data_IF_223453885346
#
_entry.id   IF_223453885346
#
_cell.length_a   1.000
_cell.length_b   1.000
_cell.length_c   1.000
_cell.angle_alpha   90.00
_cell.angle_beta   90.00
_cell.angle_gamma   90.00
#
_symmetry.space_group_name_H-M   'P 1'
#
loop_
_entity.id
_entity.type
_entity.pdbx_description
1 polymer ?
#
# COMPACT_ATOMS: atom_id res chain seq x y z
N UNK A 1 -1.35 -18.70 -63.17
CA UNK A 1 -1.97 -18.00 -61.94
C UNK A 1 -2.32 -18.34 -60.25
N UNK A 2 -3.22 -19.70 -60.69
CA UNK A 2 -3.91 -20.57 -59.67
C UNK A 2 -3.06 -20.81 -58.38
N UNK A 3 -1.68 -21.35 -58.81
CA UNK A 3 -0.67 -22.05 -58.10
C UNK A 3 -0.16 -20.86 -56.90
N UNK A 4 0.01 -19.97 -57.60
CA UNK A 4 0.51 -18.82 -56.25
C UNK A 4 -0.67 -18.12 -55.50
N UNK A 5 -2.10 -18.16 -56.17
CA UNK A 5 -3.07 -17.83 -55.25
C UNK A 5 -3.35 -18.84 -54.21
N UNK A 6 -2.77 -20.36 -54.43
CA UNK A 6 -2.93 -21.33 -53.34
C UNK A 6 -1.68 -20.97 -52.23
N UNK A 7 -0.52 -20.95 -52.39
CA UNK A 7 0.85 -20.40 -51.59
C UNK A 7 0.36 -19.03 -50.75
N UNK A 8 -0.19 -18.15 -51.59
CA UNK A 8 -0.79 -16.76 -50.95
C UNK A 8 -1.48 -17.03 -49.56
N UNK A 9 -2.78 -17.85 -50.04
CA UNK A 9 -3.67 -18.13 -48.92
C UNK A 9 -3.14 -19.53 -47.94
N UNK A 10 -2.06 -20.17 -48.29
CA UNK A 10 -1.75 -21.21 -47.19
C UNK A 10 -0.64 -19.95 -46.36
N UNK A 11 -0.01 -19.06 -46.98
CA UNK A 11 0.89 -18.65 -45.89
C UNK A 11 0.13 -17.57 -45.23
N UNK A 12 -0.75 -16.99 -45.69
CA UNK A 12 -1.90 -16.33 -45.22
C UNK A 12 -2.47 -17.12 -43.87
N UNK A 13 -2.84 -18.62 -44.10
CA UNK A 13 -3.43 -18.93 -42.92
C UNK A 13 -2.34 -19.64 -41.62
N UNK A 14 -1.25 -20.08 -42.27
CA UNK A 14 -0.21 -19.90 -41.36
C UNK A 14 -0.16 -18.55 -40.49
N UNK A 15 0.28 -17.57 -41.73
CA UNK A 15 -0.11 -16.21 -40.71
C UNK A 15 -1.21 -16.22 -39.54
N UNK A 16 -2.11 -16.49 -39.92
CA UNK A 16 -2.92 -16.07 -39.07
C UNK A 16 -2.90 -17.38 -37.82
N UNK A 17 -3.35 -18.36 -38.41
CA UNK A 17 -2.59 -19.06 -37.05
C UNK A 17 -1.49 -18.67 -36.16
N UNK A 18 -0.36 -18.56 -36.55
CA UNK A 18 0.80 -17.76 -36.00
C UNK A 18 0.22 -16.48 -35.26
N UNK A 19 -0.35 -15.81 -35.63
CA UNK A 19 -1.58 -14.51 -34.87
C UNK A 19 -1.89 -14.71 -33.37
N UNK A 20 -3.39 -16.41 -33.85
CA UNK A 20 -3.93 -16.40 -33.28
C UNK A 20 -3.12 -17.33 -31.78
N UNK A 21 -2.21 -18.16 -32.32
CA UNK A 21 -1.67 -18.71 -30.98
C UNK A 21 -0.82 -17.53 -30.52
N UNK A 22 0.04 -16.66 -31.42
CA UNK A 22 0.41 -15.54 -30.50
C UNK A 22 -0.67 -14.76 -29.26
N UNK A 23 -1.98 -14.09 -29.72
CA UNK A 23 -2.68 -13.43 -28.79
C UNK A 23 -3.18 -14.54 -27.51
N UNK A 24 -3.05 -16.00 -28.16
CA UNK A 24 -3.24 -16.44 -26.72
C UNK A 24 -2.60 -17.26 -26.00
N UNK A 25 -0.83 -17.03 -26.15
CA UNK A 25 0.18 -17.17 -25.21
C UNK A 25 0.30 -15.80 -24.54
N UNK A 26 0.28 -14.59 -25.17
CA UNK A 26 -0.07 -13.49 -24.74
C UNK A 26 -0.99 -13.23 -23.31
N UNK A 27 -2.04 -13.64 -23.71
CA UNK A 27 -2.93 -13.84 -22.59
C UNK A 27 -2.19 -14.97 -21.34
N UNK A 28 -1.84 -15.92 -21.95
CA UNK A 28 -1.23 -17.07 -20.89
C UNK A 28 0.06 -16.75 -20.07
N UNK A 29 0.40 -15.79 -20.54
CA UNK A 29 2.30 -15.32 -20.02
C UNK A 29 1.55 -13.92 -18.76
N UNK A 30 0.60 -13.21 -19.22
CA UNK A 30 0.36 -12.06 -18.18
C UNK A 30 -0.69 -12.57 -17.10
N UNK A 31 -1.42 -14.18 -16.98
CA UNK A 31 -1.92 -14.95 -16.29
C UNK A 31 -1.48 -15.95 -15.60
N UNK A 32 -0.25 -16.29 -15.75
CA UNK A 32 0.52 -17.05 -14.93
C UNK A 32 1.10 -16.95 -13.78
N UNK A 33 0.23 -17.75 -12.68
CA UNK A 33 0.49 -17.38 -10.96
C UNK A 33 2.20 -17.96 -11.12
N UNK A 34 2.56 -17.06 -10.17
CA UNK A 34 4.08 -18.10 -9.66
C UNK A 34 5.39 -18.00 -10.46
N UNK A 35 5.41 -17.22 -11.51
CA UNK A 35 6.32 -16.66 -12.73
C UNK A 35 7.33 -15.43 -12.20
N UNK A 36 8.34 -15.53 -11.89
CA UNK A 36 9.13 -14.16 -10.83
C UNK A 36 9.77 -13.38 -12.41
N UNK A 37 9.72 -12.21 -13.29
CA UNK A 37 10.71 -11.63 -13.80
C UNK A 37 11.38 -10.70 -13.22
N UNK A 38 12.71 -10.57 -13.68
CA UNK A 38 13.99 -10.31 -13.09
C UNK A 38 13.98 -9.06 -13.98
N UNK A 39 14.36 -7.84 -13.68
CA UNK A 39 14.88 -6.62 -14.77
C UNK A 39 16.79 -6.49 -13.72
N UNK A 40 17.14 -5.47 -13.99
CA UNK A 40 18.29 -4.62 -13.83
C UNK A 40 18.61 -3.32 -14.17
N UNK A 41 17.92 -2.46 -13.39
CA UNK A 41 18.26 -0.88 -13.40
C UNK A 41 19.47 -0.57 -12.79
N UNK A 42 19.85 0.55 -13.54
CA UNK A 42 20.44 1.71 -13.11
C UNK A 42 20.15 2.71 -12.27
N UNK A 43 20.99 3.11 -10.96
CA UNK A 43 20.71 4.27 -10.20
C UNK A 43 21.55 5.31 -10.50
N UNK A 44 20.49 6.25 -11.05
CA UNK A 44 20.70 8.14 -11.39
C UNK A 44 21.69 8.40 -10.82
N UNK A 45 21.82 8.49 -9.66
CA UNK A 45 22.37 9.10 -8.13
C UNK A 45 23.57 8.40 -7.99
N UNK A 46 23.34 7.35 -7.31
CA UNK A 46 24.33 6.35 -7.13
C UNK A 46 25.13 6.04 -8.41
N UNK A 47 24.88 5.29 -9.06
CA UNK A 47 25.73 4.56 -10.59
C UNK A 47 25.62 2.99 -9.93
N UNK A 48 24.94 2.61 -9.02
CA UNK A 48 24.32 1.48 -8.51
C UNK A 48 23.61 0.59 -9.34
N UNK A 49 24.08 -0.61 -9.82
CA UNK A 49 23.13 -1.77 -10.19
C UNK A 49 22.13 -1.99 -9.41
N UNK A 50 21.16 -1.76 -9.61
CA UNK A 50 19.74 -2.66 -8.46
C UNK A 50 19.01 -3.51 -9.23
N UNK A 51 18.77 -4.91 -8.78
CA UNK A 51 17.92 -5.76 -9.23
C UNK A 51 16.30 -6.04 -8.75
N UNK A 52 15.89 -5.89 -9.77
CA UNK A 52 14.27 -5.77 -9.34
C UNK A 52 13.58 -7.22 -10.15
N UNK A 53 12.94 -7.78 -9.07
CA UNK A 53 12.05 -9.08 -9.32
C UNK A 53 10.36 -8.19 -9.60
N UNK A 54 9.99 -8.93 -10.31
CA UNK A 54 8.23 -8.91 -10.24
C UNK A 54 7.72 -10.33 -10.12
N UNK A 55 6.69 -11.08 -8.99
CA UNK A 55 6.34 -12.08 -8.79
C UNK A 55 4.44 -11.81 -9.16
N UNK A 56 3.86 -12.41 -10.21
CA UNK A 56 2.59 -12.22 -10.33
C UNK A 56 1.95 -13.54 -9.44
N UNK A 57 0.76 -12.77 -8.23
CA UNK A 57 0.63 -13.80 -7.17
C UNK A 57 -0.77 -13.87 -7.96
N UNK A 58 -1.12 -12.95 -8.69
CA UNK A 58 -3.05 -13.29 -9.33
C UNK A 58 -3.14 -12.77 -10.47
N UNK A 59 -4.37 -12.28 -10.74
CA UNK A 59 -4.59 -11.61 -11.90
C UNK A 59 -4.52 -10.36 -11.51
N UNK A 60 -4.97 -9.99 -10.24
CA UNK A 60 -5.17 -8.51 -9.86
C UNK A 60 -3.99 -8.27 -8.90
N UNK A 61 -3.07 -9.33 -8.68
CA UNK A 61 -1.79 -8.95 -7.51
C UNK A 61 -0.65 -9.24 -8.04
N UNK A 62 0.57 -8.32 -8.14
CA UNK A 62 2.01 -8.73 -7.82
C UNK A 62 2.84 -8.29 -6.32
N UNK A 63 3.66 -8.99 -6.51
CA UNK A 63 4.97 -8.98 -5.44
C UNK A 63 5.82 -8.51 -6.36
N UNK A 64 6.11 -7.49 -6.04
CA UNK A 64 7.65 -6.29 -6.42
C UNK A 64 8.53 -6.11 -5.50
N UNK A 65 9.79 -6.94 -5.54
CA UNK A 65 11.00 -6.98 -5.27
C UNK A 65 11.59 -5.94 -5.49
N UNK A 66 12.79 -5.50 -4.84
CA UNK A 66 14.35 -4.91 -5.01
C UNK A 66 15.45 -5.81 -4.37
N UNK A 67 15.91 -6.21 -4.78
CA UNK A 67 16.98 -8.07 -4.39
C UNK A 67 18.16 -7.61 -3.79
N UNK A 68 17.99 -6.20 -4.30
CA UNK A 68 19.65 -5.35 -3.96
C UNK A 68 19.39 -4.80 -2.67
N UNK A 69 18.59 -4.22 -2.76
CA UNK A 69 18.29 -3.27 -1.27
C UNK A 69 17.11 -3.71 -0.38
N UNK A 70 17.00 -5.29 -0.42
CA UNK A 70 16.01 -6.40 0.29
C UNK A 70 14.61 -5.66 0.77
N UNK A 71 13.66 -5.07 -0.67
CA UNK A 71 12.51 -4.66 -0.06
C UNK A 71 11.85 -4.98 -0.70
N UNK A 72 10.14 -5.23 -0.61
CA UNK A 72 9.32 -5.42 -1.13
C UNK A 72 8.05 -4.87 -1.15
N UNK A 73 7.30 -4.88 -2.09
CA UNK A 73 5.61 -4.28 -1.91
C UNK A 73 4.46 -4.86 -2.68
N UNK A 74 3.26 -4.76 -2.76
CA UNK A 74 2.37 -5.22 -3.48
C UNK A 74 1.81 -4.25 -4.55
N UNK A 75 2.28 -4.52 -5.85
CA UNK A 75 1.46 -4.17 -7.17
C UNK A 75 0.45 -4.56 -7.68
N UNK A 76 -0.48 -3.12 -7.48
CA UNK A 76 -1.75 -3.41 -8.47
C UNK A 76 -1.38 -3.46 -9.66
N UNK A 77 -2.08 -4.66 -10.31
CA UNK A 77 -1.81 -4.95 -11.64
C UNK A 77 -2.89 -3.83 -12.56
N UNK A 78 -2.85 -2.93 -13.01
CA UNK A 78 -3.43 -2.38 -14.09
C UNK A 78 -2.93 -2.63 -15.50
N UNK A 79 -4.20 -3.34 -16.17
CA UNK A 79 -4.23 -3.97 -17.22
C UNK A 79 -4.87 -2.36 -18.32
N UNK A 80 -3.60 -2.38 -19.38
CA UNK A 80 -3.66 -1.24 -19.75
C UNK A 80 -3.93 -2.20 -21.21
N UNK A 81 -5.36 -1.81 -22.21
CA UNK A 81 -5.11 -1.94 -23.41
C UNK A 81 -4.89 -0.81 -24.55
N UNK A 82 -3.65 -0.34 -24.34
CA UNK A 82 -3.40 -0.03 -25.66
C UNK A 82 -2.81 -0.62 -26.68
N UNK A 83 -3.73 -0.93 -27.23
CA UNK A 83 -3.31 -1.60 -28.76
C UNK A 83 -2.64 -2.92 -28.55
N UNK A 84 -1.91 -3.46 -29.86
CA UNK A 84 -2.19 -5.08 -29.70
C UNK A 84 -1.22 -5.92 -28.47
N UNK A 85 -1.09 -4.77 -27.18
CA UNK A 85 -0.10 -5.16 -26.10
C UNK A 85 -0.54 -5.07 -25.01
N UNK A 86 -1.14 -6.28 -24.26
CA UNK A 86 -1.43 -6.14 -22.77
C UNK A 86 0.17 -5.94 -22.10
N UNK A 87 -0.53 -4.75 -21.37
CA UNK A 87 1.01 -4.93 -20.35
C UNK A 87 0.57 -4.30 -18.86
N UNK A 88 1.08 -5.14 -17.88
CA UNK A 88 1.10 -4.88 -16.45
C UNK A 88 2.00 -3.83 -15.70
N UNK A 89 1.24 -2.93 -15.18
CA UNK A 89 2.23 -1.47 -14.75
C UNK A 89 2.22 -1.75 -12.94
N UNK A 90 3.50 -1.92 -12.63
CA UNK A 90 3.91 -1.53 -11.17
C UNK A 90 4.77 0.01 -10.66
N UNK A 91 3.74 0.85 -10.01
CA UNK A 91 4.41 1.81 -9.79
C UNK A 91 5.18 1.84 -8.49
N UNK A 92 6.50 2.36 -8.91
CA UNK A 92 7.75 1.77 -7.65
C UNK A 92 7.20 2.95 -6.43
N UNK A 93 7.90 2.70 -5.13
CA UNK A 93 7.71 4.23 -3.96
C UNK A 93 7.73 5.22 -4.30
N UNK A 94 7.41 6.45 -3.76
CA UNK A 94 7.50 7.82 -4.36
C UNK A 94 7.39 8.27 -5.41
N UNK A 95 7.38 7.24 -6.37
CA UNK A 95 7.28 7.79 -7.69
C UNK A 95 8.61 7.48 -8.61
N UNK A 96 8.92 6.89 -8.43
CA UNK A 96 10.84 6.67 -8.38
C UNK A 96 10.29 5.97 -9.83
N UNK A 97 9.31 5.48 -10.41
CA UNK A 97 9.07 5.03 -11.89
C UNK A 97 7.94 4.44 -11.79
N UNK A 98 8.14 3.75 -13.03
CA UNK A 98 6.90 2.82 -13.24
C UNK A 98 7.85 1.24 -14.03
N UNK A 99 7.98 0.23 -13.50
CA UNK A 99 8.06 -1.02 -13.79
C UNK A 99 6.86 -1.52 -14.65
N UNK A 100 7.20 -1.71 -16.28
CA UNK A 100 6.33 -2.60 -17.15
C UNK A 100 6.58 -3.73 -17.60
N UNK A 101 5.84 -4.40 -17.33
CA UNK A 101 5.53 -6.18 -17.58
C UNK A 101 4.84 -6.18 -18.65
N UNK A 102 5.03 -6.42 -19.99
CA UNK A 102 4.75 -6.58 -21.68
C UNK A 102 4.83 -7.87 -22.02
N UNK A 103 3.98 -8.51 -22.58
CA UNK A 103 4.13 -9.93 -23.10
C UNK A 103 4.56 -9.42 -24.69
N UNK A 104 5.56 -10.46 -25.00
CA UNK A 104 5.93 -10.62 -26.21
C UNK A 104 4.94 -10.30 -27.59
N UNK A 105 5.13 -9.97 -28.32
CA UNK A 105 4.36 -9.45 -29.55
C UNK A 105 4.12 -10.55 -30.72
N UNK A 106 5.45 -10.83 -30.31
CA UNK A 106 5.59 -12.27 -31.14
C UNK A 106 5.42 -13.53 -30.18
N UNK A 107 5.57 -14.98 -30.99
CA UNK A 107 5.19 -16.29 -30.03
C UNK A 107 6.32 -16.63 -29.33
N UNK A 108 7.66 -16.10 -30.02
CA UNK A 108 8.55 -16.51 -29.40
C UNK A 108 9.56 -15.28 -29.04
N UNK A 109 9.08 -14.26 -29.00
CA UNK A 109 9.49 -13.13 -28.23
C UNK A 109 9.14 -13.45 -26.65
N UNK A 110 10.12 -12.99 -25.60
CA UNK A 110 10.22 -13.34 -24.31
C UNK A 110 9.65 -11.75 -23.89
N UNK A 111 8.31 -12.22 -22.77
CA UNK A 111 8.33 -10.88 -22.61
C UNK A 111 9.60 -10.17 -21.32
N UNK A 112 9.19 -8.86 -21.32
CA UNK A 112 9.85 -7.72 -20.72
C UNK A 112 9.20 -7.06 -19.61
N UNK A 113 10.12 -6.76 -18.78
CA UNK A 113 10.32 -6.03 -18.02
C UNK A 113 11.36 -4.85 -17.99
N UNK A 114 10.30 -3.76 -18.09
CA UNK A 114 11.01 -2.39 -18.53
C UNK A 114 10.97 -1.12 -17.06
N UNK A 115 11.57 -0.35 -17.27
CA UNK A 115 11.33 0.68 -16.14
C UNK A 115 10.83 2.07 -17.52
N UNK A 116 9.67 2.94 -16.91
CA UNK A 116 9.34 4.18 -17.37
C UNK A 116 9.28 4.83 -16.45
N UNK A 117 9.00 6.03 -17.37
CA UNK A 117 8.33 7.30 -15.99
C UNK A 117 9.40 7.10 -15.03
N UNK A 118 10.59 7.56 -15.09
CA UNK A 118 11.19 7.11 -14.03
C UNK A 118 13.08 8.02 -13.52
N UNK A 119 12.33 8.64 -12.42
CA UNK A 119 13.64 9.88 -12.48
C UNK A 119 14.97 9.22 -11.80
N UNK A 120 14.49 8.19 -11.02
CA UNK A 120 15.73 7.70 -10.29
C UNK A 120 16.44 6.46 -10.98
N UNK A 121 16.10 5.72 -11.78
CA UNK A 121 16.45 4.02 -12.49
C UNK A 121 16.78 4.82 -14.10
N UNK A 122 17.29 3.96 -14.58
CA UNK A 122 17.48 3.51 -16.23
C UNK A 122 17.15 2.37 -16.32
N UNK A 123 16.77 2.03 -17.37
CA UNK A 123 17.07 0.45 -18.17
C UNK A 123 18.88 0.07 -18.34
N UNK A 124 19.04 -0.87 -17.63
CA UNK A 124 20.43 -1.55 -18.38
C UNK A 124 20.55 -2.27 -18.90
N UNK A 125 19.91 -3.33 -18.20
CA UNK A 125 19.62 -4.47 -19.56
C UNK A 125 18.08 -4.61 -20.04
N UNK A 126 18.27 -4.85 -21.40
CA UNK A 126 16.44 -4.95 -22.08
C UNK A 126 16.27 -6.44 -21.77
N UNK A 127 17.09 -7.58 -21.66
CA UNK A 127 16.20 -8.80 -21.55
C UNK A 127 15.96 -8.75 -20.27
N UNK A 128 14.75 -9.27 -20.11
CA UNK A 128 14.08 -10.01 -18.45
C UNK A 128 14.63 -11.35 -18.78
N UNK A 129 15.30 -11.82 -17.08
CA UNK A 129 15.42 -13.16 -16.84
C UNK A 129 13.92 -13.62 -16.64
N UNK A 130 13.57 -14.44 -16.60
CA UNK A 130 12.93 -15.67 -16.26
C UNK A 130 13.44 -16.31 -15.40
N UNK A 131 12.90 -16.33 -13.55
CA UNK A 131 13.19 -16.67 -12.31
C UNK A 131 12.53 -18.04 -11.91
N UNK A 132 12.92 -19.20 -11.94
CA UNK A 132 12.11 -20.19 -11.47
C UNK A 132 11.66 -20.00 -9.64
N UNK A 133 10.84 -19.43 -9.11
CA UNK A 133 10.67 -19.42 -7.58
C UNK A 133 11.19 -20.63 -7.01
N UNK A 134 12.01 -21.11 -5.91
CA UNK A 134 12.39 -21.99 -5.28
C UNK A 134 11.49 -22.19 -4.07
N UNK A 135 10.68 -23.08 -4.53
CA UNK A 135 8.99 -23.14 -3.28
C UNK A 135 9.67 -24.13 -2.42
N UNK A 136 9.89 -23.31 -1.27
CA UNK A 136 10.42 -23.33 0.28
C UNK A 136 9.42 -24.35 0.03
N UNK A 137 9.15 -25.45 0.23
CA UNK A 137 7.86 -26.61 0.31
C UNK A 137 6.96 -25.79 1.70
N UNK A 138 5.84 -25.95 1.14
CA UNK A 138 4.54 -26.54 1.96
C UNK A 138 3.64 -26.87 0.80
N UNK A 139 3.39 -28.66 1.01
CA UNK A 139 1.72 -29.23 0.44
C UNK A 139 0.76 -28.49 1.38
N UNK A 140 -0.52 -28.31 0.80
CA UNK A 140 -1.70 -29.33 0.45
C UNK A 140 -2.74 -28.75 -0.22
N UNK A 141 -2.96 -28.87 -1.42
CA UNK A 141 -4.78 -29.01 -1.30
C UNK A 141 -5.60 -27.69 -1.62
N UNK A 142 -5.97 -27.56 -3.22
CA UNK A 142 -6.48 -26.69 -3.53
C UNK A 142 -7.80 -25.86 -2.75
N UNK A 143 -7.66 -24.17 -2.78
CA UNK A 143 -8.89 -23.50 -3.24
C UNK A 143 -8.45 -22.41 -4.03
N UNK A 144 -8.67 -22.06 -5.25
CA UNK A 144 -8.39 -20.46 -5.55
C UNK A 144 -9.00 -19.42 -4.94
N UNK A 145 -8.34 -18.95 -3.49
CA UNK A 145 -8.13 -17.95 -2.80
C UNK A 145 -7.02 -17.30 -3.90
N UNK A 146 -7.45 -15.89 -4.09
CA UNK A 146 -6.58 -14.90 -4.84
C UNK A 146 -5.64 -14.68 -3.49
N UNK A 147 -4.21 -15.21 -3.50
CA UNK A 147 -3.33 -15.01 -2.51
C UNK A 147 -2.73 -14.31 -3.12
N UNK A 148 -2.99 -12.42 -1.82
CA UNK A 148 -2.88 -11.42 -1.70
C UNK A 148 -1.38 -11.85 -0.63
N UNK A 149 -0.53 -11.26 -0.71
CA UNK A 149 0.29 -10.82 0.59
C UNK A 149 -0.62 -10.71 1.53
N UNK A 150 -1.37 -11.44 2.43
CA UNK A 150 -2.34 -11.23 3.63
C UNK A 150 -1.02 -11.37 4.83
N UNK A 151 -0.69 -10.23 5.19
CA UNK A 151 0.21 -9.96 6.76
C UNK A 151 -0.83 -10.94 7.64
N UNK A 152 -0.39 -11.62 8.57
CA UNK A 152 -1.07 -12.06 9.73
C UNK A 152 -0.88 -10.78 10.49
N UNK A 153 -1.98 -10.93 11.44
CA UNK A 153 -2.06 -10.22 12.66
C UNK A 153 -0.89 -10.15 13.56
N UNK A 154 0.43 -11.17 13.23
CA UNK A 154 1.26 -11.01 14.04
C UNK A 154 2.71 -10.81 13.19
N UNK A 155 2.33 -10.45 12.11
CA UNK A 155 3.49 -9.81 11.12
C UNK A 155 3.23 -8.71 10.98
N UNK A 156 2.02 -7.73 11.17
CA UNK A 156 1.48 -6.95 11.22
C UNK A 156 1.97 -5.99 12.65
N UNK A 157 1.84 -6.29 13.55
CA UNK A 157 2.26 -6.16 14.92
C UNK A 157 3.63 -6.11 14.93
N UNK A 158 4.64 -7.27 14.41
CA UNK A 158 6.16 -6.96 14.15
C UNK A 158 6.64 -5.48 13.11
N UNK A 159 5.78 -5.97 12.04
CA UNK A 159 5.98 -4.43 11.34
C UNK A 159 5.61 -3.18 11.88
N UNK A 160 4.70 -3.25 13.11
CA UNK A 160 4.71 -1.85 13.83
C UNK A 160 5.97 -1.39 14.65
N UNK A 161 5.97 -2.89 15.27
CA UNK A 161 6.67 -2.55 16.35
C UNK A 161 8.30 -1.84 15.51
N UNK A 162 8.32 -2.91 14.74
CA UNK A 162 10.12 -2.49 13.95
C UNK A 162 9.69 -1.03 13.53
N UNK A 163 9.10 -0.62 12.52
CA UNK A 163 8.46 0.88 12.51
C UNK A 163 8.55 1.73 12.91
N UNK A 164 7.98 1.85 14.11
CA UNK A 164 7.64 2.35 15.40
C UNK A 164 9.33 2.58 15.73
N UNK A 165 10.04 1.33 16.33
CA UNK A 165 11.55 1.59 17.31
C UNK A 165 12.24 2.59 15.75
N UNK A 166 12.03 2.19 14.72
CA UNK A 166 13.15 2.93 13.57
C UNK A 166 12.87 4.05 13.78
N UNK A 167 11.38 4.56 13.85
CA UNK A 167 11.35 6.08 13.96
C UNK A 167 11.64 6.73 14.96
N UNK A 168 11.64 5.83 16.47
CA UNK A 168 12.09 6.47 17.29
C UNK A 168 13.61 7.19 17.33
N UNK A 169 14.61 6.10 16.77
CA UNK A 169 15.63 6.50 16.54
C UNK A 169 16.46 7.22 15.53
N UNK A 170 15.12 7.75 14.76
CA UNK A 170 15.54 8.44 13.26
C UNK A 170 15.40 10.01 13.92
N UNK A 171 15.92 10.70 12.71
CA UNK A 171 15.67 12.01 12.88
C UNK A 171 14.75 12.85 12.92
N UNK A 172 13.52 12.31 12.86
CA UNK A 172 12.51 12.55 12.81
C UNK A 172 12.09 12.89 14.20
N UNK A 173 12.37 11.83 14.95
CA UNK A 173 11.79 11.58 16.33
C UNK A 173 12.84 12.47 17.68
N UNK A 174 13.99 12.78 17.02
CA UNK A 174 15.11 13.83 17.78
C UNK A 174 14.36 14.63 18.96
N UNK A 175 14.80 14.37 20.41
CA UNK A 175 13.83 14.65 21.38
C UNK A 175 11.64 14.74 21.22
N UNK A 176 11.44 14.11 20.29
CA UNK A 176 10.15 13.99 20.24
C UNK A 176 9.56 12.55 20.96
N UNK A 177 8.05 12.74 20.97
CA UNK A 177 7.20 11.54 21.03
C UNK A 177 6.70 11.18 19.82
N UNK A 178 7.06 9.58 20.05
CA UNK A 178 6.45 9.04 19.08
C UNK A 178 5.30 8.34 19.83
N UNK A 179 4.07 8.08 19.20
CA UNK A 179 3.16 7.26 19.31
C UNK A 179 2.81 6.35 18.27
N UNK A 180 2.90 5.17 18.55
CA UNK A 180 1.54 3.97 18.00
C UNK A 180 0.34 3.93 18.17
N UNK A 181 -0.51 3.89 17.26
CA UNK A 181 -1.86 3.26 17.94
C UNK A 181 -3.08 3.28 16.62
N UNK A 182 -4.59 3.75 17.01
CA UNK A 182 -5.71 3.90 15.63
C UNK A 182 -5.28 5.35 15.52
N UNK A 183 -5.75 5.53 14.13
CA UNK A 183 -6.27 6.80 13.70
C UNK A 183 -6.77 7.78 14.53
N UNK A 184 -6.43 8.64 15.17
CA UNK A 184 -7.19 9.40 16.32
C UNK A 184 -6.90 11.05 15.33
N UNK A 185 -8.21 11.75 15.45
CA UNK A 185 -8.08 13.05 15.60
C UNK A 185 -9.50 13.63 16.79
N UNK A 186 -8.32 14.26 17.53
CA UNK A 186 -9.11 15.08 18.53
C UNK A 186 -10.55 15.57 18.06
N UNK A 187 -10.85 15.88 17.11
CA UNK A 187 -12.13 17.24 17.08
C UNK A 187 -13.45 15.83 16.43
N UNK A 188 -13.22 14.15 17.15
CA UNK A 188 -14.43 13.16 16.57
C UNK A 188 -14.68 13.19 18.29
N UNK A 189 -15.54 14.28 18.37
CA UNK A 189 -16.57 14.12 19.59
C UNK A 189 -17.67 14.00 19.58
N UNK A 190 -18.11 12.90 18.52
CA UNK A 190 -19.66 12.20 17.92
C UNK A 190 -19.00 10.70 17.97
N UNK A 191 -19.48 10.37 19.27
CA UNK A 191 -19.36 9.39 20.06
C UNK A 191 -20.74 8.31 19.42
N UNK A 192 -21.67 9.17 18.94
CA UNK A 192 -23.15 8.65 18.98
C UNK A 192 -23.52 7.97 17.33
N UNK A 193 -22.32 8.47 16.25
CA UNK A 193 -22.82 8.12 15.07
C UNK A 193 -21.49 6.92 14.72
N UNK A 194 -21.81 6.16 13.74
CA UNK A 194 -20.50 4.99 13.17
C UNK A 194 -20.43 5.79 11.87
N UNK A 195 -19.17 6.03 11.88
CA UNK A 195 -18.57 7.36 10.35
C UNK A 195 -17.35 6.24 10.22
N UNK A 196 -16.86 6.37 9.17
CA UNK A 196 -15.72 6.10 8.11
C UNK A 196 -14.23 7.39 7.84
N UNK A 197 -13.37 7.07 8.47
CA UNK A 197 -12.53 7.64 8.83
C UNK A 197 -11.26 7.42 7.30
N UNK A 198 -10.99 8.02 6.59
CA UNK A 198 -9.67 8.49 5.93
C UNK A 198 -8.82 9.37 5.48
N UNK A 199 -8.03 9.36 5.10
CA UNK A 199 -7.37 10.56 4.48
C UNK A 199 -6.77 10.26 3.26
N UNK A 200 -6.68 11.98 2.38
CA UNK A 200 -6.68 11.96 0.64
C UNK A 200 -4.89 11.76 0.31
N UNK A 201 -4.90 10.67 -0.63
CA UNK A 201 -3.45 10.62 -0.89
C UNK A 201 -3.56 11.11 -2.51
N UNK A 202 -2.34 11.22 -3.09
CA UNK A 202 -2.15 10.87 -4.35
C UNK A 202 -2.39 9.45 -5.10
N UNK A 203 -2.46 8.61 -4.50
CA UNK A 203 -2.79 7.24 -4.97
C UNK A 203 -4.25 6.81 -4.69
N UNK A 204 -4.99 7.59 -4.22
CA UNK A 204 -6.49 7.48 -3.74
C UNK A 204 -7.03 7.66 -2.37
N UNK A 205 -7.99 7.56 -2.17
CA UNK A 205 -8.55 7.61 -0.28
C UNK A 205 -7.99 6.46 -0.05
N UNK A 206 -7.36 6.56 1.75
CA UNK A 206 -6.88 5.38 2.63
C UNK A 206 -7.80 5.41 3.87
N UNK A 207 -8.43 4.00 3.53
CA UNK A 207 -9.18 3.87 4.84
C UNK A 207 -8.62 3.60 6.23
N UNK A 208 -8.66 4.55 7.18
CA UNK A 208 -7.91 4.77 8.20
C UNK A 208 -8.39 3.60 9.54
N UNK A 209 -9.32 4.16 9.35
CA UNK A 209 -10.69 3.38 10.59
C UNK A 209 -12.23 3.35 10.10
N UNK A 210 -12.80 2.07 10.83
CA UNK A 210 -14.17 2.83 11.13
C UNK A 210 -15.14 3.15 12.28
N UNK A 211 -14.94 4.36 12.86
CA UNK A 211 -15.46 4.48 14.64
C UNK A 211 -16.62 4.10 14.71
N UNK A 212 -17.25 3.15 15.48
CA UNK A 212 -18.22 2.78 16.22
C UNK A 212 -18.29 3.20 17.44
N UNK A 213 -19.89 3.46 18.02
CA UNK A 213 -20.53 3.99 19.47
C UNK A 213 -20.22 2.15 19.69
N UNK A 214 -19.49 3.30 21.42
CA UNK A 214 -19.16 1.57 22.66
C UNK A 214 -20.81 0.97 22.29
N UNK A 215 -19.97 -0.28 22.25
CA UNK A 215 -21.37 -1.44 22.82
C UNK A 215 -22.01 -1.66 21.69
N UNK A 216 -22.14 -1.02 20.46
CA UNK A 216 -22.99 -1.85 19.29
C UNK A 216 -22.38 -2.61 18.92
N UNK A 217 -22.63 -3.32 17.56
CA UNK A 217 -22.75 -4.16 16.88
C UNK A 217 -21.52 -4.04 15.97
N UNK A 218 -20.45 -5.05 15.94
CA UNK A 218 -19.34 -5.11 15.44
C UNK A 218 -19.79 -5.69 13.51
N UNK A 219 -20.49 -5.94 13.49
CA UNK A 219 -21.53 -6.32 11.67
C UNK A 219 -22.13 -4.95 11.71
N UNK A 220 -21.04 -4.63 10.35
CA UNK A 220 -21.10 -3.04 8.90
C UNK A 220 -22.50 -3.29 8.66
N UNK A 221 -23.45 -3.85 8.42
CA UNK A 221 -24.74 -3.72 8.45
C UNK A 221 -25.69 -3.36 9.40
N UNK A 222 -25.76 -3.84 10.97
CA UNK A 222 -26.11 -3.19 12.03
C UNK A 222 -25.45 -2.16 12.51
N UNK A 223 -24.03 -1.25 12.35
CA UNK A 223 -24.37 -0.13 12.83
C UNK A 223 -25.05 0.80 13.14
N UNK A 224 -25.30 1.36 14.46
CA UNK A 224 -25.91 2.49 14.86
C UNK A 224 -25.66 3.85 13.68
N UNK A 225 -26.65 4.47 13.11
CA UNK A 225 -26.75 5.68 12.97
C UNK A 225 -25.31 5.96 11.65
N UNK A 226 -25.16 5.15 10.60
CA UNK A 226 -24.19 5.16 9.73
C UNK A 226 -24.09 6.86 8.93
N UNK A 227 -22.60 7.13 8.98
CA UNK A 227 -23.22 9.06 8.49
C UNK A 227 -21.58 8.53 7.41
N UNK A 228 -21.58 9.84 6.79
CA UNK A 228 -21.20 9.87 4.94
C UNK A 228 -19.71 10.85 5.73
N UNK A 229 -19.12 11.11 4.72
CA UNK A 229 -17.88 12.31 4.15
C UNK A 229 -18.55 13.40 5.46
N UNK A 230 -19.82 14.16 4.85
CA UNK A 230 -20.22 15.42 5.19
C UNK A 230 -21.39 15.09 6.85
N UNK A 231 -21.12 14.35 7.66
CA UNK A 231 -21.86 13.61 8.40
C UNK A 231 -23.39 13.28 7.71
N UNK A 232 -23.76 13.01 6.31
CA UNK A 232 -24.96 12.95 5.70
C UNK A 232 -25.20 11.59 6.11
N UNK A 233 -26.62 11.30 6.51
CA UNK A 233 -27.02 10.39 7.12
C UNK A 233 -27.16 9.26 6.13
N UNK A 234 -26.85 8.00 6.08
CA UNK A 234 -26.65 6.58 5.14
C UNK A 234 -27.53 5.64 5.56
N UNK A 235 -28.10 5.04 4.27
CA UNK A 235 -28.80 4.01 4.84
C UNK A 235 -27.74 3.00 5.25
N UNK A 236 -28.11 1.93 5.97
CA UNK A 236 -27.39 0.70 6.47
C UNK A 236 -26.82 -0.21 4.85
N UNK A 237 -27.17 0.26 3.94
CA UNK A 237 -26.62 -1.02 2.62
C UNK A 237 -25.91 0.39 1.82
N UNK A 238 -26.06 2.23 2.32
CA UNK A 238 -25.58 2.95 1.37
C UNK A 238 -23.70 2.82 2.52
N UNK A 239 -23.99 2.31 4.20
CA UNK A 239 -22.71 2.71 4.63
C UNK A 239 -21.86 1.58 4.48
N UNK A 240 -22.36 0.37 3.81
CA UNK A 240 -21.52 -0.83 3.09
C UNK A 240 -20.88 -0.76 2.18
N UNK A 241 -22.17 -0.15 1.51
CA UNK A 241 -20.91 0.18 -0.58
C UNK A 241 -20.16 1.72 0.10
N UNK A 242 -19.96 2.54 0.89
CA UNK A 242 -19.14 3.33 1.58
C UNK A 242 -18.14 2.57 2.04
N UNK A 243 -18.00 1.66 2.58
CA UNK A 243 -16.72 1.17 3.20
C UNK A 243 -16.16 0.21 1.98
N UNK A 244 -17.05 -0.38 1.13
CA UNK A 244 -16.56 -1.15 0.29
C UNK A 244 -15.90 -0.36 -0.85
N UNK A 245 -16.02 0.55 -1.17
CA UNK A 245 -15.44 1.97 -2.31
C UNK A 245 -14.07 1.68 -2.13
N UNK A 246 -13.55 1.73 -1.04
CA UNK A 246 -12.27 2.21 -0.72
C UNK A 246 -11.36 0.61 -1.57
N UNK A 247 -10.03 0.69 -1.90
CA UNK A 247 -9.17 0.67 -3.12
C UNK A 247 -8.23 0.34 -2.28
N UNK A 248 -8.00 1.11 -1.09
CA UNK A 248 -6.71 1.40 0.40
C UNK A 248 -6.82 1.74 1.25
N UNK A 249 -6.54 0.85 2.37
CA UNK A 249 -6.86 1.10 3.57
C UNK A 249 -4.97 1.19 4.65
N UNK A 250 -5.42 1.94 5.73
CA UNK A 250 -4.05 1.32 6.79
C UNK A 250 -3.57 0.36 6.87
N UNK A 251 -2.30 -0.34 7.08
CA UNK A 251 -1.91 -1.58 7.43
C UNK A 251 -2.79 -2.43 8.39
N UNK A 252 -3.27 -3.50 8.08
CA UNK A 252 -3.78 -4.24 9.21
C UNK A 252 -5.23 -3.62 9.06
N UNK A 253 -6.04 -2.92 8.53
CA UNK A 253 -7.45 -2.99 7.93
C UNK A 253 -7.75 -3.59 6.92
N UNK A 254 -9.17 -4.16 7.24
CA UNK A 254 -9.70 -5.84 6.05
C UNK A 254 -10.87 -5.29 5.60
N UNK A 255 -10.24 -4.50 3.78
CA UNK A 255 -11.05 -4.30 2.86
C UNK A 255 -12.00 -5.52 2.75
N UNK A 256 -13.56 -4.81 2.46
CA UNK A 256 -14.83 -5.98 2.20
C UNK A 256 -14.72 -7.01 3.55
N UNK A 257 -14.12 -6.71 4.67
CA UNK A 257 -14.94 -6.97 6.08
C UNK A 257 -15.97 -6.71 6.02
N UNK A 258 -17.15 -7.83 6.37
CA UNK A 258 -18.42 -7.29 7.34
C UNK A 258 -18.51 -7.20 9.21
N UNK A 259 -16.94 -7.43 9.58
CA UNK A 259 -16.48 -6.41 10.57
C UNK A 259 -16.26 -5.04 10.60
N UNK A 260 -16.51 -4.38 11.81
CA UNK A 260 -16.17 -3.13 12.33
C UNK A 260 -14.57 -3.25 12.72
N UNK A 261 -14.38 -4.17 13.92
CA UNK A 261 -13.42 -4.14 14.54
C UNK A 261 -12.14 -4.53 13.42
N UNK A 262 -12.02 -5.01 12.40
CA UNK A 262 -11.31 -5.08 11.00
C UNK A 262 -10.82 -4.08 10.22
N UNK A 263 -11.31 -2.76 10.96
CA UNK A 263 -10.99 -1.77 10.92
C UNK A 263 -10.18 -0.80 11.36
N UNK A 264 -9.83 -1.33 12.68
CA UNK A 264 -8.87 -0.77 13.78
C UNK A 264 -7.56 -0.77 13.32
N UNK A 265 -6.76 -0.33 12.38
CA UNK A 265 -5.38 -0.46 12.11
C UNK A 265 -4.64 0.30 13.03
N UNK A 266 -3.51 -0.38 14.06
CA UNK A 266 -2.50 -0.19 14.92
C UNK A 266 -1.25 1.06 14.30
N UNK A 267 -1.74 0.71 12.67
CA UNK A 267 -0.17 1.04 12.10
C UNK A 267 -0.34 2.60 11.94
N UNK A 268 -0.73 3.45 12.43
CA UNK A 268 -0.64 4.65 12.40
C UNK A 268 0.49 5.70 13.55
N UNK A 269 1.13 6.23 12.98
CA UNK A 269 2.19 6.88 13.91
C UNK A 269 1.89 8.33 14.07
N UNK A 270 2.03 9.00 15.20
CA UNK A 270 2.21 10.74 15.49
C UNK A 270 3.96 10.84 15.81
N UNK A 271 4.17 11.95 15.84
CA UNK A 271 5.72 12.47 16.11
C UNK A 271 5.55 13.71 16.53
N UNK A 272 5.34 14.32 17.89
CA UNK A 272 5.58 15.63 18.64
C UNK A 272 6.33 16.04 19.54
N UNK A 273 6.64 17.61 19.58
CA UNK A 273 7.47 17.98 20.35
C UNK A 273 6.74 18.38 21.52
N UNK A 274 7.23 17.90 23.04
CA UNK A 274 6.64 18.90 24.30
C UNK A 274 7.65 19.96 24.32
N UNK A 275 7.17 20.99 24.92
CA UNK A 275 8.05 22.14 25.11
C UNK A 275 9.10 21.69 25.85
N UNK A 276 8.95 20.69 27.22
CA UNK A 276 9.76 20.13 28.42
C UNK A 276 10.77 19.32 27.44
N UNK A 277 11.05 18.85 26.08
CA UNK A 277 11.67 18.10 25.00
C UNK A 277 11.98 16.54 25.86
N UNK A 278 10.69 15.90 25.30
CA UNK A 278 11.30 14.61 26.00
C UNK A 278 11.23 13.24 24.54
N UNK A 279 12.10 12.80 24.64
CA UNK A 279 12.25 11.64 23.80
C UNK A 279 11.54 10.25 24.52
N UNK A 280 10.48 9.94 24.00
CA UNK A 280 9.45 8.83 24.23
C UNK A 280 8.84 7.78 23.40
N UNK A 281 8.82 6.44 23.50
CA UNK A 281 8.01 5.81 22.61
C UNK A 281 6.70 5.39 23.44
N UNK A 282 5.57 5.68 22.75
CA UNK A 282 4.11 4.82 23.41
C UNK A 282 3.54 4.27 22.15
N UNK A 283 2.69 3.26 23.05
CA UNK A 283 1.27 3.34 22.37
C UNK A 283 -0.12 4.22 22.80
N UNK A 284 -1.26 4.13 22.67
CA UNK A 284 -1.73 5.10 22.21
C UNK A 284 -2.10 5.03 23.97
N UNK A 285 -2.49 3.73 24.43
CA UNK A 285 -2.98 3.81 26.27
C UNK A 285 -1.67 4.43 26.82
N UNK A 286 -0.90 4.16 26.50
CA UNK A 286 0.76 4.52 27.31
C UNK A 286 0.83 6.13 27.61
N UNK A 287 0.02 6.55 25.89
CA UNK A 287 0.59 7.92 25.85
C UNK A 287 -1.00 8.84 26.77
N UNK A 288 -2.22 8.28 26.28
CA UNK A 288 -3.22 8.88 26.69
C UNK A 288 -2.77 9.11 28.64
N UNK A 289 -2.23 7.81 29.51
CA UNK A 289 -2.19 7.58 30.63
C UNK A 289 -0.68 8.64 31.17
N UNK A 290 0.23 8.86 30.24
CA UNK A 290 0.73 10.06 30.21
C UNK A 290 0.62 11.22 30.05
N UNK A 291 -0.17 11.35 29.61
CA UNK A 291 -0.69 12.89 29.36
C UNK A 291 -2.08 13.12 30.51
N UNK A 292 -2.96 12.24 30.94
CA UNK A 292 -3.24 12.25 32.42
C UNK A 292 -2.62 12.84 33.22
N UNK A 293 -1.55 12.60 33.62
CA UNK A 293 -0.73 12.89 34.60
C UNK A 293 -0.51 14.67 34.44
N UNK A 294 -0.45 15.29 33.30
CA UNK A 294 0.02 16.27 32.89
C UNK A 294 -1.12 17.65 32.59
N UNK A 295 -2.27 16.91 32.87
CA UNK A 295 -3.15 17.46 32.05
C UNK A 295 -4.41 17.36 33.31
N UNK A 296 -5.58 18.52 34.10
CA UNK A 296 -6.55 18.14 34.46
C UNK A 296 -7.74 18.55 33.57
N UNK A 297 -8.11 18.70 32.45
CA UNK A 297 -9.18 19.08 31.42
C UNK A 297 -8.91 18.11 30.09
N UNK A 298 -9.48 18.27 29.22
CA UNK A 298 -10.04 17.38 27.87
C UNK A 298 -8.00 17.46 27.36
N UNK A 299 -7.85 15.67 27.29
CA UNK A 299 -6.52 15.63 27.22
C UNK A 299 -5.82 15.69 26.17
N UNK A 300 -6.59 15.79 24.94
CA UNK A 300 -6.26 16.24 23.54
C UNK A 300 -6.11 18.07 23.16
N UNK A 301 -6.78 18.45 24.01
CA UNK A 301 -6.95 20.09 24.03
C UNK A 301 -5.57 20.61 25.10
N UNK A 302 -5.90 20.07 25.83
CA UNK A 302 -4.17 20.09 26.63
C UNK A 302 -3.06 19.85 26.05
N UNK A 303 -3.08 18.80 25.64
CA UNK A 303 -1.71 18.45 24.64
C UNK A 303 -1.53 19.67 23.50
N UNK A 304 -2.16 19.85 22.92
CA UNK A 304 -2.23 20.87 21.30
C UNK A 304 -1.78 22.32 22.37
N UNK A 305 -2.38 23.07 22.58
CA UNK A 305 -2.62 24.22 23.38
C UNK A 305 -1.95 24.52 24.32
N UNK A 306 -0.93 23.39 25.25
CA UNK A 306 -0.42 23.91 26.80
C UNK A 306 1.16 23.15 26.39
N UNK A 307 0.79 21.68 26.14
CA UNK A 307 2.29 20.76 26.32
C UNK A 307 2.75 20.41 25.14
N UNK A 308 2.42 20.90 23.81
CA UNK A 308 2.86 20.85 22.56
C UNK A 308 3.99 22.04 22.21
N UNK A 309 5.73 21.60 21.88
CA UNK A 309 5.79 22.89 21.23
C UNK A 309 5.42 22.45 19.72
N UNK A 310 4.79 23.77 19.23
CA UNK A 310 4.20 23.69 17.90
C UNK A 310 5.60 24.76 17.27
N UNK A 311 6.55 25.31 17.29
CA UNK A 311 7.96 25.68 16.71
C UNK A 311 8.34 24.34 16.03
N UNK A 312 8.67 22.95 16.83
CA UNK A 312 8.82 22.04 15.87
C UNK A 312 8.09 21.27 14.87
N UNK A 313 8.96 20.28 14.14
CA UNK A 313 7.78 19.58 13.68
C UNK A 313 7.19 18.77 14.27
N UNK A 314 5.56 18.23 13.58
CA UNK A 314 4.97 17.17 14.01
C UNK A 314 4.64 16.62 12.99
N UNK A 315 4.50 15.17 12.75
CA UNK A 315 3.79 14.64 12.00
C UNK A 315 2.68 13.61 12.30
N UNK A 316 1.78 13.25 11.26
CA UNK A 316 0.85 11.92 11.44
C UNK A 316 1.14 10.80 10.20
N UNK A 317 1.71 9.52 10.60
CA UNK A 317 2.30 8.90 9.48
C UNK A 317 1.00 7.43 9.17
N UNK A 318 0.82 7.35 8.15
CA UNK A 318 -0.09 5.93 7.81
C UNK A 318 1.02 5.33 7.25
N UNK A 319 0.71 3.66 7.57
CA UNK A 319 1.75 2.88 6.77
C UNK A 319 0.26 2.13 5.47
N UNK A 320 0.05 2.34 4.46
CA UNK A 320 -0.77 1.99 3.95
C UNK A 320 -0.53 0.41 3.09
N UNK A 321 -1.87 -0.47 2.92
CA UNK A 321 -1.80 -1.36 2.43
C UNK A 321 -1.29 -1.81 1.00
N UNK A 322 -0.84 -0.92 0.33
CA UNK A 322 -0.02 -0.58 -1.21
C UNK A 322 1.34 -0.17 -0.74
N UNK A 323 1.65 -1.34 0.14
CA UNK A 323 3.15 -0.76 0.72
C UNK A 323 3.44 0.49 0.88
N UNK A 324 3.05 1.69 0.52
CA UNK A 324 3.75 3.10 0.70
C UNK A 324 3.18 3.66 1.99
N UNK A 325 4.32 4.53 2.52
CA UNK A 325 4.58 5.48 3.48
C UNK A 325 3.56 6.89 3.14
N UNK A 326 2.58 7.33 3.67
CA UNK A 326 2.23 8.81 3.67
C UNK A 326 2.31 9.39 5.20
N UNK A 327 2.50 10.52 5.00
CA UNK A 327 3.08 11.37 5.99
C UNK A 327 1.87 12.98 5.57
N UNK A 328 1.33 13.52 6.63
CA UNK A 328 1.18 14.75 6.92
C UNK A 328 2.22 15.66 7.93
N UNK A 329 2.08 17.09 7.84
CA UNK A 329 3.35 18.10 8.51
C UNK A 329 2.07 18.59 9.37
N UNK A 330 2.70 19.24 10.59
CA UNK A 330 1.77 19.54 11.36
C UNK A 330 0.54 19.02 12.12
N UNK A 331 0.97 17.79 12.19
CA UNK A 331 -0.21 17.40 13.16
C UNK A 331 -0.71 18.16 14.42
N UNK A 332 -1.86 18.46 14.39
CA UNK A 332 -2.56 19.53 15.73
C UNK A 332 -4.16 19.45 15.99
N UNK A 333 -4.14 20.26 16.54
CA UNK A 333 -5.99 20.12 16.64
C UNK A 333 -6.57 20.79 15.74
N UNK A 334 -6.03 21.29 14.37
CA UNK A 334 -6.73 22.37 13.32
C UNK A 334 -7.60 22.03 12.08
N UNK A 335 -6.70 20.40 12.03
CA UNK A 335 -7.14 19.96 10.38
C UNK A 335 -8.90 19.53 10.73
N UNK A 336 -9.53 20.07 9.55
CA UNK A 336 -10.77 19.35 9.83
C UNK A 336 -11.12 18.12 9.31
N UNK A 337 -12.41 17.77 9.55
CA UNK A 337 -12.56 16.00 9.31
C UNK A 337 -12.47 15.85 7.83
N UNK A 338 -12.06 16.86 7.26
CA UNK A 338 -11.90 16.51 5.49
C UNK A 338 -10.55 16.38 5.00
N UNK A 339 -10.27 15.71 4.50
CA UNK A 339 -9.27 15.20 3.51
C UNK A 339 -7.81 15.73 3.70
N UNK A 340 -7.28 15.85 4.84
CA UNK A 340 -5.68 16.34 5.08
C UNK A 340 -5.16 15.11 3.87
N UNK A 341 -4.66 16.48 3.06
CA UNK A 341 -3.65 15.44 1.72
C UNK A 341 -2.67 15.38 2.45
N UNK A 342 -2.23 13.71 2.48
CA UNK A 342 -0.95 12.79 3.00
C UNK A 342 -0.31 13.09 1.61
N UNK A 343 0.92 13.71 1.50
CA UNK A 343 1.84 13.14 1.03
C UNK A 343 2.68 11.94 0.70
N UNK A 344 3.44 11.59 0.08
CA UNK A 344 4.48 10.47 0.14
C UNK A 344 5.36 11.12 1.43
N UNK A 345 5.83 9.89 2.34
CA UNK A 345 7.04 10.34 3.13
C UNK A 345 8.39 10.17 2.79
N UNK A 346 9.03 10.34 2.82
CA UNK A 346 10.56 10.71 2.44
C UNK A 346 11.05 9.23 2.14
N UNK A 347 12.30 9.17 1.07
CA UNK A 347 12.66 8.43 0.46
C UNK A 347 13.07 7.24 1.53
N UNK A 348 13.82 7.58 2.91
CA UNK A 348 13.80 6.48 3.54
C UNK A 348 13.43 5.88 4.87
N UNK A 349 12.32 6.59 5.05
CA UNK A 349 10.98 5.96 5.79
C UNK A 349 10.39 5.11 5.08
N UNK A 350 10.26 5.44 3.40
CA UNK A 350 9.50 4.21 2.51
C UNK A 350 10.65 3.15 2.59
N UNK A 351 11.73 3.05 2.17
CA UNK A 351 12.43 2.13 2.31
C UNK A 351 12.95 1.45 3.77
N UNK A 352 13.00 1.88 4.70
CA UNK A 352 12.53 1.35 6.42
C UNK A 352 11.17 0.57 6.10
N UNK A 353 10.05 1.25 5.58
CA UNK A 353 8.54 0.47 6.02
C UNK A 353 8.83 -1.01 4.82
N UNK A 354 9.14 -0.51 3.79
CA UNK A 354 9.16 -1.47 2.52
C UNK A 354 10.53 -2.59 2.89
N UNK A 355 11.68 -2.45 3.38
CA UNK A 355 12.60 -3.40 4.23
C UNK A 355 11.72 -4.31 5.59
N UNK A 356 10.67 -3.91 6.06
CA UNK A 356 10.14 -4.38 6.83
C UNK A 356 8.70 -5.65 6.70
N UNK A 357 8.33 -4.74 5.11
CA UNK A 357 7.49 -5.72 4.55
C UNK A 357 8.06 -6.67 3.83
N UNK A 358 9.30 -7.18 3.19
CA UNK A 358 10.32 -8.23 2.85
C UNK A 358 10.40 -8.84 3.90
N UNK A 359 10.74 -8.55 4.90
CA UNK A 359 10.53 -9.72 5.80
C UNK A 359 9.46 -10.54 6.24
N UNK A 360 8.35 -9.83 6.22
CA UNK A 360 7.47 -11.15 6.21
C UNK A 360 6.16 -11.54 5.08
N UNK A 361 6.93 -10.88 3.50
CA UNK A 361 6.31 -11.39 2.78
C UNK A 361 6.73 -12.81 2.41
N UNK A 362 5.50 -13.53 2.45
CA UNK A 362 5.83 -15.35 2.24
C UNK A 362 5.12 -15.69 1.26
#
# INVERSE_FOLDING_TARGET
MQKNRNYIVLILSVFLLCVGLGKWRQTAVLSHTGVTYQTELGNKKSGNTEVFQVTLLSSSKALVENVTKKTSFEGKIKQTSTGASRAIRFVLPNDKGTLILKAGLLPWEKPKLEITNSTVYTQKNTRTQIVERQNKNETTTASQTDKSVVFSSDDIQNIRQKFGHWLYESQYAKDAVVVSGAFSKPQLKDTANSQVLYVSTKDGDILTSLLVPKGASDWIREVPNPVGYNSESLSQEGFVRYVNHFDLAALGNSLGSDSASDYQAKTIFRIYHLKERKHAYYTEDAERLSLEKLTTGDLYESLFNNLMDTSQPSYQIVLASNGQVYWTKGYNLSSSLEGDKYEFAPDDMQEAYQAFLGEYSK
#
